data_IF_413973731465
#
_entry.id   IF_413973731465
#
_cell.length_a   1.000
_cell.length_b   1.000
_cell.length_c   1.000
_cell.angle_alpha   90.00
_cell.angle_beta   90.00
_cell.angle_gamma   90.00
#
_symmetry.space_group_name_H-M   'P 1'
#
loop_
_entity.id
_entity.type
_entity.pdbx_description
1 polymer ?
#
# COMPACT_ATOMS: atom_id res chain seq x y z
N UNK A 1 -19.03 9.61 21.95
CA UNK A 1 -18.31 9.52 20.92
C UNK A 1 -17.19 8.35 20.55
N UNK A 2 -18.20 8.29 18.86
CA UNK A 2 -17.89 6.69 18.59
C UNK A 2 -16.10 7.07 17.74
N UNK A 3 -15.34 6.81 18.02
CA UNK A 3 -13.91 7.55 18.05
C UNK A 3 -13.62 6.02 16.37
N UNK A 4 -13.68 7.24 15.05
CA UNK A 4 -13.10 6.71 14.10
C UNK A 4 -12.00 5.42 14.21
N UNK A 5 -12.41 3.81 14.08
CA UNK A 5 -10.93 2.83 14.20
C UNK A 5 -10.84 2.16 13.19
N UNK A 6 -11.39 2.66 11.79
CA UNK A 6 -11.52 1.93 10.99
C UNK A 6 -10.24 2.52 9.46
N UNK A 7 -8.93 2.55 9.91
CA UNK A 7 -8.47 2.00 9.08
C UNK A 7 -6.76 2.51 10.54
N UNK A 8 -6.90 1.16 11.26
CA UNK A 8 -5.52 1.01 12.16
C UNK A 8 -4.42 1.41 10.86
N UNK A 9 -3.45 2.27 11.19
CA UNK A 9 -2.39 2.88 10.13
C UNK A 9 -1.36 0.81 10.37
N UNK A 10 -1.50 0.68 9.72
CA UNK A 10 -1.37 -0.89 9.75
C UNK A 10 0.00 -1.24 10.33
N UNK A 11 -0.56 -1.49 11.65
CA UNK A 11 -0.14 -1.75 13.28
C UNK A 11 1.84 -1.78 13.23
N UNK A 12 1.81 0.00 12.83
CA UNK A 12 3.36 0.05 13.34
C UNK A 12 4.55 0.12 12.43
N UNK A 13 3.97 -0.81 11.45
CA UNK A 13 5.46 -0.39 9.98
C UNK A 13 4.78 0.61 9.49
N UNK A 14 5.55 1.40 8.74
CA UNK A 14 5.49 2.57 8.61
C UNK A 14 6.25 3.01 7.31
N UNK A 15 5.89 3.04 5.81
CA UNK A 15 6.06 2.50 4.47
C UNK A 15 7.70 3.86 4.92
N UNK A 16 8.41 3.02 3.45
CA UNK A 16 9.76 3.58 3.12
C UNK A 16 10.83 3.55 4.16
N UNK A 17 9.97 3.20 5.70
CA UNK A 17 10.74 3.43 7.46
C UNK A 17 11.12 2.17 7.57
N UNK A 18 10.04 0.89 7.71
CA UNK A 18 9.88 -0.20 7.99
C UNK A 18 10.62 -1.02 7.39
N UNK A 19 11.17 -2.07 7.93
CA UNK A 19 12.11 -3.65 7.65
C UNK A 19 11.15 -4.22 7.18
N UNK A 20 11.16 -5.50 6.32
CA UNK A 20 10.85 -6.93 6.46
C UNK A 20 10.95 -7.48 7.78
N UNK A 21 12.36 -7.27 8.25
CA UNK A 21 12.50 -8.13 9.92
C UNK A 21 11.20 -7.43 10.91
N UNK A 22 10.80 -6.37 10.95
CA UNK A 22 10.10 -5.72 11.66
C UNK A 22 8.90 -6.00 11.14
N UNK A 23 8.30 -6.20 9.78
CA UNK A 23 6.87 -7.26 9.02
C UNK A 23 6.65 -8.28 9.87
N UNK A 24 7.52 -8.86 9.71
CA UNK A 24 7.62 -10.25 10.16
C UNK A 24 7.56 -10.71 11.65
N UNK A 25 8.32 -9.81 12.31
CA UNK A 25 7.97 -9.79 13.87
C UNK A 25 6.13 -9.37 13.89
N UNK A 26 5.53 -8.43 13.51
CA UNK A 26 4.49 -8.08 14.11
C UNK A 26 3.26 -8.97 13.38
N UNK A 27 3.52 -9.66 11.68
CA UNK A 27 2.92 -10.40 11.07
C UNK A 27 2.86 -11.82 11.20
N UNK A 28 4.09 -12.07 11.45
CA UNK A 28 4.25 -13.74 11.83
C UNK A 28 5.22 -13.89 10.33
N UNK A 29 5.54 -15.00 10.15
CA UNK A 29 5.79 -15.85 8.79
C UNK A 29 4.70 -16.02 7.62
N UNK A 30 5.50 -15.39 6.83
CA UNK A 30 4.69 -15.32 5.21
C UNK A 30 4.13 -16.95 4.69
N UNK A 31 3.34 -16.62 4.13
CA UNK A 31 2.18 -17.78 3.34
C UNK A 31 3.09 -18.59 2.19
N UNK A 32 3.67 -16.80 1.48
CA UNK A 32 4.56 -16.86 0.12
C UNK A 32 5.25 -15.76 0.57
N UNK A 33 6.45 -16.20 0.57
CA UNK A 33 7.77 -15.03 0.63
C UNK A 33 9.56 -15.68 0.60
N UNK A 34 10.58 -14.97 0.99
CA UNK A 34 11.80 -15.38 0.76
C UNK A 34 12.42 -14.37 0.72
N UNK A 35 13.84 -14.08 -0.12
CA UNK A 35 14.30 -13.29 -0.61
C UNK A 35 14.07 -11.90 -1.75
N UNK A 36 12.77 -12.61 -1.91
CA UNK A 36 11.99 -11.60 -3.11
C UNK A 36 11.56 -10.33 -3.24
N UNK A 37 10.89 -9.20 -3.98
CA UNK A 37 10.26 -8.11 -3.73
C UNK A 37 8.52 -8.30 -2.40
N UNK A 38 8.57 -9.87 -2.66
CA UNK A 38 6.55 -9.53 -1.91
C UNK A 38 6.82 -10.47 -1.26
N UNK A 39 5.83 -10.18 0.04
CA UNK A 39 5.33 -11.35 0.79
C UNK A 39 3.99 -11.10 1.19
N UNK A 40 3.79 -12.46 0.96
CA UNK A 40 2.15 -12.50 1.23
C UNK A 40 1.76 -12.94 2.66
N UNK A 41 0.20 -12.47 3.58
CA UNK A 41 0.18 -13.11 4.72
C UNK A 41 -1.07 -13.35 5.02
N UNK A 42 -2.06 -14.53 5.44
CA UNK A 42 -3.25 -14.35 5.46
C UNK A 42 -3.24 -14.13 7.29
N UNK A 43 -4.48 -13.24 6.96
CA UNK A 43 -4.43 -12.65 8.67
C UNK A 43 -6.57 -12.49 8.37
N UNK A 44 -7.34 -12.40 9.36
CA UNK A 44 -8.58 -12.47 9.84
C UNK A 44 -9.35 -11.71 8.86
N UNK A 45 -8.82 -10.22 8.98
CA UNK A 45 -8.68 -9.64 8.23
C UNK A 45 -8.59 -9.70 6.19
N UNK A 46 -8.05 -10.49 6.09
CA UNK A 46 -8.21 -10.62 4.58
C UNK A 46 -6.63 -10.80 4.21
N UNK A 47 -6.49 -10.76 2.89
CA UNK A 47 -4.95 -11.06 2.23
C UNK A 47 -4.24 -9.81 2.29
N UNK A 48 -2.91 -10.33 3.20
CA UNK A 48 -1.97 -8.98 3.52
C UNK A 48 -1.01 -9.14 2.22
N UNK A 49 -0.50 -7.82 1.26
CA UNK A 49 0.84 -8.23 0.57
C UNK A 49 1.71 -6.93 0.91
N UNK A 50 2.57 -7.51 1.14
CA UNK A 50 3.57 -6.20 1.38
C UNK A 50 4.95 -6.51 0.55
N UNK A 51 5.31 -5.30 0.37
CA UNK A 51 6.27 -5.02 -0.78
C UNK A 51 7.20 -4.36 -0.18
N UNK A 52 8.37 -4.80 -0.38
CA UNK A 52 9.68 -4.12 -0.30
C UNK A 52 10.52 -3.79 -1.57
N UNK A 53 11.42 -2.69 -1.12
CA UNK A 53 12.65 -2.29 -2.52
C UNK A 53 13.38 -3.25 -2.14
N UNK A 54 14.14 -3.91 -3.51
CA UNK A 54 14.78 -5.24 -3.86
C UNK A 54 16.32 -4.56 -3.76
N UNK A 55 16.42 -3.12 -4.62
CA UNK A 55 17.59 -2.02 -4.68
C UNK A 55 17.14 -0.57 -4.55
N UNK A 56 17.94 0.06 -4.34
CA UNK A 56 17.93 1.73 -4.43
C UNK A 56 17.60 1.97 -5.63
N UNK A 57 15.90 2.78 -6.03
CA UNK A 57 15.75 3.19 -7.23
C UNK A 57 15.38 2.31 -8.37
N UNK A 58 15.12 0.76 -7.76
CA UNK A 58 14.54 0.18 -8.60
C UNK A 58 13.00 0.67 -9.82
N UNK A 59 13.00 0.65 -10.59
CA UNK A 59 12.45 1.09 -11.47
C UNK A 59 10.86 -0.24 -11.51
N UNK A 60 9.71 0.27 -11.65
CA UNK A 60 8.46 -0.65 -12.04
C UNK A 60 8.18 -1.40 -10.51
N UNK A 61 7.96 -1.08 -9.50
CA UNK A 61 7.72 -1.78 -8.53
C UNK A 61 7.01 -1.18 -7.29
N UNK A 62 5.96 -1.11 -7.16
CA UNK A 62 4.52 -1.24 -7.81
C UNK A 62 5.05 0.34 -8.81
N UNK A 63 3.96 -0.23 -9.98
CA UNK A 63 4.02 0.62 -10.94
C UNK A 63 3.44 1.92 -10.68
N UNK A 64 2.66 1.86 -9.38
CA UNK A 64 1.27 3.09 -8.98
C UNK A 64 2.38 4.20 -7.70
N UNK A 65 3.49 3.06 -6.98
CA UNK A 65 3.99 3.83 -5.72
C UNK A 65 4.94 4.86 -5.98
N UNK A 66 5.70 4.29 -6.73
CA UNK A 66 6.85 5.10 -7.70
C UNK A 66 8.55 4.43 -7.08
N UNK A 67 9.51 5.42 -7.43
CA UNK A 67 10.50 4.54 -6.90
C UNK A 67 11.45 6.01 -6.13
N UNK A 68 11.69 4.37 -5.63
CA UNK A 68 12.31 5.03 -3.57
C UNK A 68 13.49 5.13 -3.45
N UNK A 69 14.41 5.53 -2.74
CA UNK A 69 16.41 5.49 -2.53
C UNK A 69 16.03 5.62 -1.46
N UNK A 70 15.53 4.48 -1.25
CA UNK A 70 15.37 3.21 0.19
C UNK A 70 16.54 2.32 0.05
N UNK A 71 17.02 1.56 1.24
CA UNK A 71 17.49 0.30 1.18
C UNK A 71 16.92 -0.72 0.99
N UNK A 72 17.22 -1.83 0.52
CA UNK A 72 17.02 -2.87 0.37
C UNK A 72 16.19 -3.37 1.63
N UNK A 73 15.19 -4.50 1.46
CA UNK A 73 14.06 -4.70 2.26
C UNK A 73 13.18 -3.67 3.00
N UNK A 74 13.60 -2.75 2.83
CA UNK A 74 12.33 -1.36 3.33
C UNK A 74 10.94 -1.56 2.72
N UNK A 75 9.70 -1.26 3.18
CA UNK A 75 8.62 -1.94 3.02
C UNK A 75 8.46 -0.59 1.77
N UNK A 76 7.60 -0.83 1.06
CA UNK A 76 7.13 0.41 -0.18
C UNK A 76 6.03 0.22 0.10
N UNK A 77 4.61 -0.59 0.05
CA UNK A 77 3.85 -0.82 0.07
C UNK A 77 3.03 -1.85 1.07
N UNK A 78 1.66 -1.77 1.56
CA UNK A 78 1.17 -2.75 2.17
C UNK A 78 -0.20 -2.74 1.29
N UNK A 79 -0.47 -3.41 1.09
CA UNK A 79 -1.99 -3.77 0.10
C UNK A 79 -2.68 -5.20 1.19
N UNK A 80 -4.00 -4.63 1.41
CA UNK A 80 -4.84 -5.31 2.34
C UNK A 80 -5.97 -6.37 1.28
N UNK A 81 -6.15 -7.39 0.55
CA UNK A 81 -7.02 -7.67 -0.01
C UNK A 81 -8.16 -8.20 0.91
N UNK A 82 -9.30 -7.26 1.60
CA UNK A 82 -10.41 -7.22 2.72
C UNK A 82 -10.87 -9.34 2.42
N UNK A 83 -11.08 -9.65 3.33
CA UNK A 83 -11.96 -10.65 3.61
C UNK A 83 -13.52 -10.52 3.44
N UNK A 84 -13.64 -9.43 4.62
CA UNK A 84 -15.11 -8.88 4.61
C UNK A 84 -15.23 -7.58 3.65
N UNK A 85 -15.89 -7.26 3.19
CA UNK A 85 -15.93 -5.91 2.37
C UNK A 85 -16.90 -4.57 3.22
N UNK A 86 -16.09 -3.79 3.21
CA UNK A 86 -16.65 -2.74 3.47
C UNK A 86 -17.59 -1.40 3.37
N UNK A 87 -18.94 -1.42 3.37
CA UNK A 87 -19.59 -0.09 3.04
C UNK A 87 -18.81 0.75 2.87
N UNK A 88 -18.83 1.86 1.66
CA UNK A 88 -17.67 3.23 1.21
C UNK A 88 -18.43 4.15 2.63
N UNK A 89 -19.80 4.21 3.02
CA UNK A 89 -20.23 4.79 3.81
C UNK A 89 -19.98 4.74 5.23
N UNK A 90 -19.36 3.36 5.61
CA UNK A 90 -18.57 3.13 6.70
C UNK A 90 -16.98 3.85 7.09
N UNK A 91 -16.43 4.28 5.81
CA UNK A 91 -15.35 4.89 6.38
C UNK A 91 -15.07 5.82 6.94
N UNK A 92 -16.54 6.77 6.79
CA UNK A 92 -16.36 8.15 6.99
C UNK A 92 -15.55 9.17 6.35
N UNK A 93 -15.74 9.16 5.54
CA UNK A 93 -14.68 9.60 4.70
C UNK A 93 -15.31 10.95 3.66
N UNK A 94 -15.63 12.53 4.54
CA UNK A 94 -16.00 13.22 3.57
C UNK A 94 -15.46 13.56 2.13
N UNK A 95 -16.34 13.50 1.24
CA UNK A 95 -15.98 14.03 0.11
C UNK A 95 -14.97 13.26 -0.58
N UNK A 96 -15.74 11.82 -0.54
CA UNK A 96 -14.29 10.22 -1.19
C UNK A 96 -13.83 10.83 -2.29
N UNK A 97 -15.17 11.51 -3.07
CA UNK A 97 -15.26 11.39 -4.89
C UNK A 97 -13.80 12.98 -4.97
N UNK A 98 -13.44 13.23 -4.37
CA UNK A 98 -11.96 14.12 -4.87
C UNK A 98 -11.19 13.25 -4.07
N UNK A 99 -10.89 11.98 -3.53
CA UNK A 99 -10.22 10.94 -4.12
C UNK A 99 -9.41 10.44 -4.84
N UNK A 100 -11.19 9.93 -6.11
CA UNK A 100 -11.23 9.38 -7.36
C UNK A 100 -9.88 9.71 -8.31
N UNK A 101 -9.26 8.41 -8.19
CA UNK A 101 -8.42 8.68 -9.12
C UNK A 101 -8.22 8.16 -10.42
N UNK A 102 -9.06 6.24 -11.44
CA UNK A 102 -9.52 5.94 -12.10
C UNK A 102 -10.25 5.01 -11.59
N UNK A 103 -11.10 4.34 -12.91
CA UNK A 103 -12.25 3.39 -12.82
C UNK A 103 -11.64 2.36 -13.33
N UNK A 104 -11.34 1.22 -13.05
CA UNK A 104 -10.95 0.11 -13.97
C UNK A 104 -11.64 -0.38 -14.90
N UNK A 105 -11.79 -0.91 -15.89
CA UNK A 105 -12.29 -1.74 -17.17
C UNK A 105 -13.57 -2.82 -16.02
N UNK A 106 -12.93 -3.14 -15.07
CA UNK A 106 -13.67 -4.33 -14.01
C UNK A 106 -14.81 -3.52 -13.44
N UNK A 107 -14.83 -1.92 -13.95
CA UNK A 107 -15.95 -1.34 -12.51
C UNK A 107 -15.18 -1.14 -11.35
N UNK A 108 -14.16 -1.47 -10.83
CA UNK A 108 -13.13 -1.33 -9.94
C UNK A 108 -13.34 0.61 -9.95
N UNK A 109 -13.21 1.31 -8.87
CA UNK A 109 -13.43 2.51 -8.99
C UNK A 109 -11.73 2.55 -7.66
N UNK A 110 -10.76 3.47 -8.13
CA UNK A 110 -9.85 3.73 -6.88
C UNK A 110 -9.92 4.79 -6.35
N UNK A 111 -9.70 5.28 -5.17
CA UNK A 111 -9.40 6.22 -4.35
C UNK A 111 -8.10 6.61 -3.76
N UNK A 112 -7.30 7.55 -4.01
CA UNK A 112 -6.27 7.88 -3.50
C UNK A 112 -5.96 8.96 -2.89
N UNK A 113 -5.61 9.08 -1.75
CA UNK A 113 -5.57 10.09 -0.72
C UNK A 113 -3.82 10.02 -0.46
N UNK A 114 -2.79 10.89 -1.51
CA UNK A 114 -1.48 10.96 -1.52
C UNK A 114 -1.07 12.00 -0.23
N UNK A 115 -1.94 12.39 0.81
CA UNK A 115 -1.23 13.24 2.09
C UNK A 115 -1.37 12.10 2.80
N UNK A 116 -2.05 11.21 2.93
CA UNK A 116 -2.05 10.14 4.24
C UNK A 116 -1.78 8.98 3.78
N UNK A 117 -1.50 9.02 2.09
CA UNK A 117 -0.82 7.99 1.62
C UNK A 117 -1.57 6.76 1.41
N UNK A 118 -2.44 6.47 1.25
CA UNK A 118 -4.02 5.60 1.32
C UNK A 118 -4.41 5.75 0.40
N UNK A 119 -4.98 4.05 -0.43
CA UNK A 119 -5.68 4.02 -2.04
C UNK A 119 -6.73 2.66 -1.42
N UNK A 120 -8.04 3.58 -2.02
CA UNK A 120 -8.87 2.20 -1.51
C UNK A 120 -9.64 1.61 -2.94
N UNK A 121 -9.81 0.42 -2.80
CA UNK A 121 -10.05 0.02 -3.95
C UNK A 121 -11.72 -0.14 -3.54
N UNK A 122 -12.75 0.40 -4.58
CA UNK A 122 -13.85 0.42 -4.07
C UNK A 122 -14.57 -0.17 -5.27
N UNK A 123 -15.36 -1.05 -5.55
CA UNK A 123 -16.54 -2.08 -6.53
C UNK A 123 -17.74 -2.30 -6.10
N UNK A 124 -18.87 -1.73 -6.74
CA UNK A 124 -20.09 -1.98 -6.12
C UNK A 124 -20.87 -1.08 -5.08
N UNK A 125 -20.18 -0.27 -4.57
CA UNK A 125 -20.23 0.94 -3.35
C UNK A 125 -19.65 0.36 -2.04
N UNK A 126 -18.88 -0.93 -2.36
CA UNK A 126 -18.46 -1.66 -1.10
C UNK A 126 -16.41 -1.69 -1.68
N UNK A 127 -15.69 -1.37 -0.37
CA UNK A 127 -14.22 -1.54 -0.49
C UNK A 127 -13.80 -2.82 -0.48
N UNK A 128 -13.59 -3.13 -1.47
CA UNK A 128 -12.60 -4.45 -1.64
C UNK A 128 -11.12 -4.55 -1.33
N UNK A 129 -10.45 -3.79 -1.33
CA UNK A 129 -8.77 -3.53 -1.00
C UNK A 129 -8.11 -1.94 -0.42
N UNK A 130 -7.48 -2.09 0.48
CA UNK A 130 -6.94 -1.00 1.18
C UNK A 130 -5.71 -1.00 0.54
N UNK A 131 -5.07 -0.30 0.34
CA UNK A 131 -3.59 0.07 0.55
C UNK A 131 -2.78 1.24 0.72
N UNK A 132 -1.83 1.13 1.67
CA UNK A 132 -0.60 2.07 2.73
C UNK A 132 0.68 2.17 1.99
N UNK A 133 1.02 3.83 1.57
CA UNK A 133 2.27 3.67 0.79
C UNK A 133 2.78 4.97 1.37
N UNK A 134 3.52 5.54 0.59
CA UNK A 134 4.33 6.28 0.78
C UNK A 134 3.51 7.79 0.37
N UNK A 135 3.95 9.01 1.70
CA UNK A 135 2.74 10.22 1.64
C UNK A 135 3.78 11.58 0.81
N UNK A 136 2.68 12.55 0.75
CA UNK A 136 3.41 13.40 -0.05
C UNK A 136 4.87 14.33 1.12
N UNK A 137 4.63 13.76 2.30
CA UNK A 137 5.99 14.11 2.88
C UNK A 137 7.09 13.14 2.66
N UNK A 138 6.96 12.04 2.28
CA UNK A 138 8.30 11.26 1.88
C UNK A 138 8.59 11.28 0.49
N UNK A 139 8.70 12.58 -0.59
CA UNK A 139 9.16 13.29 -1.60
C UNK A 139 10.72 13.05 -1.70
N UNK A 140 11.30 13.45 -0.71
CA UNK A 140 12.37 13.42 -0.70
C UNK A 140 13.40 12.16 -0.99
N UNK A 141 12.86 11.33 -0.20
CA UNK A 141 13.05 9.87 -1.08
C UNK A 141 12.84 9.18 -2.36
N UNK A 142 12.00 10.36 -3.11
CA UNK A 142 12.16 9.79 -4.57
C UNK A 142 13.71 9.99 -5.10
N UNK A 143 13.47 9.15 -5.96
CA UNK A 143 14.48 8.83 -6.85
C UNK A 143 14.57 10.28 -8.01
N UNK A 144 15.66 10.52 -8.17
CA UNK A 144 15.61 11.68 -9.22
C UNK A 144 15.73 11.12 -10.30
N UNK A 145 14.84 11.81 -11.55
CA UNK A 145 13.92 11.26 -13.26
C UNK A 145 15.29 10.61 -13.95
N UNK A 146 16.51 10.68 -13.68
CA UNK A 146 17.65 10.02 -14.31
C UNK A 146 18.03 9.23 -14.04
N UNK A 147 17.41 8.26 -13.77
CA UNK A 147 17.95 6.34 -13.43
C UNK A 147 17.80 6.30 -14.92
N UNK A 148 18.69 5.37 -15.52
CA UNK A 148 19.12 4.97 -16.66
C UNK A 148 17.47 4.10 -16.77
N UNK A 149 16.81 4.20 -17.98
CA UNK A 149 16.02 3.48 -18.52
C UNK A 149 16.66 1.84 -18.76
N UNK A 150 16.76 0.40 -17.84
CA UNK A 150 16.64 -0.69 -18.12
C UNK A 150 16.03 -1.10 -19.60
N UNK A 151 16.96 -1.34 -20.64
CA UNK A 151 16.34 -1.75 -21.55
C UNK A 151 16.30 -3.01 -21.07
N UNK A 152 15.25 -4.28 -21.33
CA UNK A 152 15.19 -5.50 -21.62
C UNK A 152 15.49 -6.23 -23.07
#
# INVERSE_FOLDING_TARGET
MADATMAKPWRGIVPLRSKRSQVRRVLGKPIIGGAGAIELYEKQQGRIQVMYARKRCEQGLPADWGNWRVARDTVVNISITLREEIPVANLKIRNIERYKWYTGDSGATYYHDQQSGIEYQVQDGMVTAIAYGPTTRDRALRCRRDVPRIRY
#
